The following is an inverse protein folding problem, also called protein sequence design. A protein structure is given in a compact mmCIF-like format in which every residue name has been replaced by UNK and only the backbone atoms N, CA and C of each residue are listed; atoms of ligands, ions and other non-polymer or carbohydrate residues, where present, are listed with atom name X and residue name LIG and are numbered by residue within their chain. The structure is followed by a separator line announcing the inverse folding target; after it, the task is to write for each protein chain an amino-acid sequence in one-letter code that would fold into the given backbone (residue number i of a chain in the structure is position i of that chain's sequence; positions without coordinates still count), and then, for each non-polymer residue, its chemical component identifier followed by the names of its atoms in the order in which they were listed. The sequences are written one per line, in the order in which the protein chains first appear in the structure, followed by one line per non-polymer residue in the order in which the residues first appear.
data_IF_061977661456
#
_entry.id   IF_061977661456
#
_cell.length_a   1.000
_cell.length_b   1.000
_cell.length_c   1.000
_cell.angle_alpha   90.00
_cell.angle_beta   90.00
_cell.angle_gamma   90.00
#
_symmetry.space_group_name_H-M   'P 1'
#
loop_
_entity.id
_entity.type
_entity.pdbx_description
1 polymer ?
#
# COMPACT_ATOMS: atom_id res chain seq x y z
N UNK A 1 -4.65 28.44 -15.06
CA UNK A 1 -5.03 27.32 -15.68
C UNK A 1 -4.03 26.13 -16.12
N UNK A 2 -2.90 26.19 -16.06
CA UNK A 2 -1.88 25.38 -16.27
C UNK A 2 -1.74 24.07 -14.80
N UNK A 3 -1.73 24.50 -13.80
CA UNK A 3 -1.97 24.27 -12.17
C UNK A 3 -3.08 23.08 -12.48
N UNK A 4 -4.06 23.19 -12.83
CA UNK A 4 -5.37 22.49 -12.94
C UNK A 4 -4.89 21.23 -13.71
N UNK A 5 -4.56 21.98 -15.01
CA UNK A 5 -4.39 20.74 -16.26
C UNK A 5 -3.21 19.43 -15.58
N UNK A 6 -2.62 20.18 -15.04
CA UNK A 6 -1.28 18.92 -14.35
C UNK A 6 -1.67 18.16 -13.02
N UNK A 7 -2.98 18.92 -12.44
CA UNK A 7 -3.74 17.55 -11.34
C UNK A 7 -4.57 16.93 -12.38
N UNK A 8 -5.91 17.58 -13.20
CA UNK A 8 -6.14 16.28 -13.56
C UNK A 8 -5.27 14.88 -14.39
N UNK A 9 -4.07 15.62 -15.28
CA UNK A 9 -3.75 14.11 -15.55
C UNK A 9 -2.73 13.04 -14.55
N UNK A 10 -2.11 13.94 -13.54
CA UNK A 10 -1.76 13.32 -12.22
C UNK A 10 -2.81 12.27 -12.26
N UNK A 11 -4.40 12.75 -11.49
CA UNK A 11 -5.67 11.95 -11.02
C UNK A 11 -5.60 10.94 -12.11
N UNK A 12 -5.82 11.57 -13.31
CA UNK A 12 -6.12 10.11 -14.39
C UNK A 12 -5.35 9.13 -14.63
N UNK A 13 -4.18 9.51 -14.59
CA UNK A 13 -2.91 8.72 -14.76
C UNK A 13 -3.33 8.00 -13.37
N UNK A 14 -3.05 8.32 -12.13
CA UNK A 14 -3.06 7.60 -10.97
C UNK A 14 -4.73 6.64 -10.93
N UNK A 15 -5.64 7.02 -11.45
CA UNK A 15 -6.59 6.10 -11.32
C UNK A 15 -6.02 4.69 -12.32
N UNK A 16 -5.86 5.60 -13.32
CA UNK A 16 -5.78 4.53 -14.33
C UNK A 16 -4.52 3.33 -13.61
N UNK A 17 -3.62 4.04 -13.33
CA UNK A 17 -2.59 2.52 -12.87
C UNK A 17 -2.75 2.41 -12.01
N UNK A 18 -3.63 2.57 -10.48
CA UNK A 18 -4.33 2.12 -9.71
C UNK A 18 -5.38 0.66 -10.07
N UNK A 19 -6.23 0.93 -11.31
CA UNK A 19 -7.03 0.20 -11.42
C UNK A 19 -6.72 -0.96 -12.47
N UNK A 20 -5.21 -0.79 -12.77
CA UNK A 20 -4.84 -1.96 -13.50
C UNK A 20 -3.74 -2.37 -12.87
N UNK A 21 -2.98 -1.98 -11.75
CA UNK A 21 -2.59 -2.56 -10.51
C UNK A 21 -3.68 -3.48 -9.82
N UNK A 22 -4.77 -3.22 -9.71
CA UNK A 22 -5.85 -3.85 -9.00
C UNK A 22 -6.37 -5.08 -9.86
N UNK A 23 -6.41 -5.31 -10.84
CA UNK A 23 -7.20 -6.22 -12.17
C UNK A 23 -5.35 -6.89 -12.16
N UNK A 24 -4.25 -6.36 -12.09
CA UNK A 24 -3.22 -7.87 -12.37
C UNK A 24 -3.04 -7.98 -11.14
N UNK A 25 -3.40 -7.50 -9.96
CA UNK A 25 -2.92 -8.21 -8.64
C UNK A 25 -4.41 -8.98 -8.38
N UNK A 26 -5.75 -8.57 -8.74
CA UNK A 26 -6.65 -10.04 -8.32
C UNK A 26 -6.62 -10.93 -9.32
N UNK A 27 -5.81 -11.19 -10.32
CA UNK A 27 -5.42 -12.12 -11.66
C UNK A 27 -4.43 -13.13 -11.18
N UNK A 28 -3.32 -12.50 -10.03
CA UNK A 28 -2.34 -13.48 -9.46
C UNK A 28 -2.92 -13.82 -8.24
N UNK A 29 -4.15 -13.20 -6.85
CA UNK A 29 -4.63 -14.00 -6.44
C UNK A 29 -5.39 -15.40 -6.64
N UNK A 30 -6.60 -14.90 -8.28
CA UNK A 30 -7.45 -16.17 -8.71
C UNK A 30 -6.51 -17.20 -8.94
N UNK A 31 -5.15 -17.13 -9.92
CA UNK A 31 -4.41 -17.98 -10.15
C UNK A 31 -3.49 -18.53 -8.92
N UNK A 32 -3.15 -18.48 -8.04
CA UNK A 32 -2.87 -18.71 -6.70
C UNK A 32 -4.15 -19.81 -6.36
N UNK A 33 -5.54 -19.55 -6.13
CA UNK A 33 -6.38 -19.99 -5.26
C UNK A 33 -6.64 -21.01 -6.43
N UNK A 34 -6.81 -21.18 -7.75
CA UNK A 34 -7.43 -22.36 -8.76
C UNK A 34 -5.98 -23.09 -8.89
N UNK A 35 -4.93 -22.83 -8.85
CA UNK A 35 -3.68 -23.78 -8.92
C UNK A 35 -3.45 -24.24 -7.39
N UNK A 36 -3.90 -25.23 -6.85
CA UNK A 36 -3.31 -25.83 -5.88
C UNK A 36 -1.53 -26.23 -5.81
N UNK A 37 -1.41 -26.74 -7.24
CA UNK A 37 0.26 -27.50 -7.17
C UNK A 37 1.06 -26.27 -6.99
N UNK A 38 0.63 -24.76 -7.46
CA UNK A 38 2.06 -23.79 -6.99
C UNK A 38 2.10 -23.52 -5.76
N UNK A 39 1.29 -24.19 -4.76
CA UNK A 39 1.61 -23.52 -3.28
C UNK A 39 2.78 -24.09 -2.79
N UNK A 40 4.11 -23.42 -2.86
CA UNK A 40 5.23 -23.38 -2.81
C UNK A 40 5.76 -21.89 -1.60
N UNK A 41 6.46 -22.01 -0.98
CA UNK A 41 6.60 -20.96 -0.11
C UNK A 41 6.72 -19.42 -1.07
N UNK A 42 7.59 -19.49 -1.84
CA UNK A 42 7.52 -18.20 -2.45
C UNK A 42 6.25 -17.44 -3.25
N UNK A 43 5.44 -18.53 -3.81
CA UNK A 43 4.04 -18.28 -4.22
C UNK A 43 3.26 -17.43 -3.35
N UNK A 44 3.27 -18.36 -2.01
CA UNK A 44 2.53 -17.72 -0.76
C UNK A 44 2.98 -16.19 -0.57
N UNK A 45 3.75 -15.86 -0.90
CA UNK A 45 4.76 -14.33 -0.44
C UNK A 45 4.27 -13.22 -1.67
N UNK A 46 4.18 -14.12 -2.79
CA UNK A 46 3.58 -13.66 -3.96
C UNK A 46 2.36 -13.24 -3.64
N UNK A 47 1.24 -13.97 -2.78
CA UNK A 47 -0.02 -13.83 -2.87
C UNK A 47 -0.29 -12.66 -1.47
N UNK A 48 0.55 -12.58 -0.59
CA UNK A 48 0.37 -11.67 0.37
C UNK A 48 1.21 -10.59 0.08
N UNK A 49 1.95 -10.61 -1.21
CA UNK A 49 1.74 -9.05 -2.26
C UNK A 49 0.90 -8.15 -2.69
N UNK A 50 0.32 -9.56 -3.64
CA UNK A 50 -0.64 -9.44 -4.18
C UNK A 50 -1.95 -8.54 -3.12
N UNK A 51 -2.14 -9.40 -2.70
CA UNK A 51 -3.43 -8.63 -1.20
C UNK A 51 -2.82 -7.87 -0.86
N UNK A 52 -1.56 -6.87 -0.74
CA UNK A 52 -1.22 -6.09 -0.08
C UNK A 52 -1.46 -5.21 -0.77
N UNK A 53 -0.74 -5.17 -2.61
CA UNK A 53 -0.76 -4.12 -3.21
C UNK A 53 -2.18 -3.83 -3.72
N UNK A 54 -3.55 -4.84 -3.88
CA UNK A 54 -4.87 -4.85 -4.29
C UNK A 54 -5.43 -3.99 -2.95
N UNK A 55 -5.39 -4.12 -1.66
CA UNK A 55 -5.61 -3.14 -0.64
C UNK A 55 -4.99 -1.61 -1.07
N UNK A 56 -4.08 -1.61 -1.16
CA UNK A 56 -2.90 -0.46 -1.50
C UNK A 56 -4.04 0.70 -2.56
N UNK A 57 -4.20 0.11 -3.73
CA UNK A 57 -4.65 0.43 -4.88
C UNK A 57 -6.30 1.01 -4.12
N UNK A 58 -6.91 -0.40 -3.81
CA UNK A 58 -8.30 0.06 -3.08
C UNK A 58 -8.35 0.89 -2.58
N UNK A 59 -7.73 1.30 -1.50
CA UNK A 59 -7.77 2.48 -0.94
C UNK A 59 -7.33 3.89 -1.53
N UNK A 60 -6.37 3.68 -2.28
CA UNK A 60 -5.60 4.83 -2.85
C UNK A 60 -7.46 5.15 -4.21
N UNK A 61 -8.07 4.58 -4.49
CA UNK A 61 -9.24 5.22 -5.51
C UNK A 61 -10.43 4.94 -4.30
N UNK A 62 -10.26 4.24 -3.49
CA UNK A 62 -11.97 4.85 -2.34
C UNK A 62 -12.14 6.14 -1.83
N UNK A 63 -11.20 6.88 -2.30
CA UNK A 63 -11.28 8.39 -1.57
C UNK A 63 -12.47 9.24 -1.83
N UNK A 64 -13.67 8.98 -0.63
CA UNK A 64 -14.57 10.04 -1.01
C UNK A 64 -14.51 10.42 0.32
N UNK A 65 -15.32 11.83 0.44
CA UNK A 65 -16.06 12.55 1.82
C UNK A 65 -16.75 11.44 2.78
N UNK A 66 -16.21 10.93 3.21
CA UNK A 66 -16.70 10.10 4.59
C UNK A 66 -15.83 10.69 5.29
N UNK A 67 -16.83 11.15 6.31
CA UNK A 67 -16.22 11.88 8.13
C UNK A 67 -14.81 11.77 8.28
N UNK A 68 -14.43 12.87 9.20
CA UNK A 68 -12.95 12.99 9.15
C UNK A 68 -12.29 11.92 9.71
N UNK A 69 -12.71 11.16 10.50
CA UNK A 69 -12.06 9.57 10.92
C UNK A 69 -12.02 8.84 9.97
N UNK A 70 -13.29 8.66 9.30
CA UNK A 70 -13.05 7.74 7.94
C UNK A 70 -11.71 8.46 6.90
N UNK A 71 -11.44 9.26 6.74
CA UNK A 71 -10.34 9.65 6.04
C UNK A 71 -8.96 9.31 6.74
N UNK A 72 -8.50 9.76 7.96
CA UNK A 72 -7.60 9.70 8.81
C UNK A 72 -7.20 8.10 8.50
N UNK A 73 -8.62 7.26 9.17
CA UNK A 73 -8.22 5.97 9.31
C UNK A 73 -7.64 5.50 7.52
N UNK A 74 -7.96 5.66 6.84
CA UNK A 74 -8.45 5.70 5.50
C UNK A 74 -6.82 5.93 4.76
N UNK A 75 -6.56 6.91 5.15
CA UNK A 75 -4.71 7.56 4.81
C UNK A 75 -3.80 6.88 5.40
N UNK A 76 -3.96 6.33 6.50
CA UNK A 76 -2.64 5.53 7.26
C UNK A 76 -2.83 3.96 6.84
N UNK A 77 -4.40 3.44 6.81
CA UNK A 77 -4.63 1.90 5.94
C UNK A 77 -3.92 1.89 4.68
N UNK A 78 -4.32 3.14 3.91
CA UNK A 78 -3.65 2.88 2.49
C UNK A 78 -1.68 2.85 2.60
N UNK A 79 -2.01 3.81 3.58
CA UNK A 79 -0.10 4.01 3.65
C UNK A 79 0.92 2.43 4.26
N UNK A 80 -0.44 1.58 5.44
CA UNK A 80 0.30 0.62 5.80
C UNK A 80 0.93 -0.48 4.66
N UNK A 81 -0.50 -0.67 4.07
CA UNK A 81 -0.52 -1.97 2.80
C UNK A 81 0.18 -1.12 1.63
N UNK A 82 0.50 0.24 1.28
CA UNK A 82 1.37 0.33 0.39
C UNK A 82 2.74 -0.19 0.89
N UNK A 83 3.19 0.64 2.09
CA UNK A 83 4.61 0.09 2.85
C UNK A 83 4.80 -1.52 2.40
N UNK A 84 3.94 -2.17 3.00
CA UNK A 84 4.07 -3.96 3.16
C UNK A 84 3.69 -4.35 1.70
N UNK A 85 3.46 -3.74 1.25
CA UNK A 85 3.41 -4.45 -0.42
C UNK A 85 4.97 -4.16 -1.44
N UNK A 86 5.90 -3.35 -0.76
CA UNK A 86 7.25 -2.69 -0.88
C UNK A 86 7.90 -3.69 -0.49
N UNK A 87 7.80 -3.82 1.05
CA UNK A 87 8.70 -5.17 1.44
C UNK A 87 8.20 -6.40 1.32
N UNK A 88 7.09 -6.63 0.67
CA UNK A 88 7.43 -7.91 0.08
C UNK A 88 8.04 -8.28 -0.73
N UNK A 89 7.70 -7.11 -1.66
CA UNK A 89 8.40 -6.98 -3.28
C UNK A 89 10.20 -7.32 -2.96
N UNK A 90 10.62 -6.44 -1.80
CA UNK A 90 11.91 -6.75 -1.45
C UNK A 90 12.66 -7.68 -0.77
N UNK A 91 11.36 -8.59 -0.30
CA UNK A 91 11.61 -9.77 0.10
C UNK A 91 11.66 -10.98 -1.16
N UNK A 92 10.63 -11.25 -1.71
CA UNK A 92 10.16 -11.99 -2.91
C UNK A 92 11.72 -11.71 -3.80
N UNK A 93 12.29 -10.59 -3.96
CA UNK A 93 13.62 -10.19 -4.67
C UNK A 93 15.00 -10.94 -4.29
N UNK A 94 15.19 -10.71 -2.31
CA UNK A 94 15.65 -10.98 -1.70
C UNK A 94 15.96 -13.14 -2.17
N UNK A 95 14.75 -13.22 -2.14
CA UNK A 95 14.21 -15.07 -1.69
C UNK A 95 14.53 -15.76 -3.24
N UNK A 96 14.32 -15.05 -4.29
CA UNK A 96 14.65 -15.66 -5.48
C UNK A 96 16.14 -15.27 -5.63
N UNK A 97 17.02 -14.07 -5.32
CA UNK A 97 18.19 -14.36 -5.64
C UNK A 97 18.84 -15.22 -4.65
N UNK A 98 18.53 -15.26 -3.32
CA UNK A 98 18.73 -16.32 -2.91
C UNK A 98 18.80 -17.84 -3.17
N UNK A 99 17.41 -18.18 -4.16
CA UNK A 99 17.17 -19.37 -4.32
C UNK A 99 18.16 -19.66 -5.64
N UNK A 100 18.17 -18.80 -6.32
CA UNK A 100 19.03 -19.20 -7.88
C UNK A 100 20.28 -19.11 -7.45
N UNK A 101 20.96 -18.60 -6.67
CA UNK A 101 22.26 -18.79 -6.45
C UNK A 101 22.72 -19.45 -5.30
N UNK A 102 22.18 -19.91 -4.49
CA UNK A 102 22.75 -20.71 -3.00
C UNK A 102 21.94 -21.87 -3.20
N UNK A 103 20.99 -22.21 -3.98
CA UNK A 103 20.68 -23.59 -3.76
C UNK A 103 20.02 -23.56 -2.54
N UNK A 104 20.02 -23.17 -1.07
CA UNK A 104 19.54 -23.64 0.25
C UNK A 104 18.36 -23.52 0.43
N UNK A 105 17.40 -24.28 0.43
CA UNK A 105 15.71 -24.17 1.24
C UNK A 105 15.35 -24.63 2.09
N UNK A 106 15.98 -24.04 3.51
CA UNK A 106 15.67 -24.19 4.79
C UNK A 106 14.86 -22.51 4.79
N UNK A 107 13.63 -22.93 4.25
CA UNK A 107 12.85 -21.73 3.88
C UNK A 107 11.59 -21.72 4.39
N UNK A 108 10.90 -22.58 5.47
CA UNK A 108 9.76 -22.56 6.12
C UNK A 108 10.04 -21.76 7.45
N UNK A 109 11.43 -21.88 8.37
CA UNK A 109 11.47 -21.20 9.74
C UNK A 109 11.46 -19.70 9.06
N UNK A 110 12.07 -19.37 8.17
CA UNK A 110 11.79 -17.57 7.30
C UNK A 110 11.06 -17.17 7.09
N UNK A 111 9.53 -18.05 6.47
CA UNK A 111 8.28 -17.54 6.73
C UNK A 111 7.96 -16.52 8.04
N UNK A 112 8.01 -16.72 8.99
CA UNK A 112 7.37 -16.19 10.21
C UNK A 112 8.03 -14.93 10.21
N UNK A 113 9.81 -14.77 10.08
CA UNK A 113 10.50 -13.75 10.16
C UNK A 113 10.14 -12.68 9.49
N UNK A 114 9.75 -13.23 7.74
CA UNK A 114 9.32 -12.24 6.98
C UNK A 114 7.73 -11.29 6.78
N UNK A 115 7.13 -12.52 7.92
CA UNK A 115 5.64 -11.50 8.20
C UNK A 115 6.07 -10.58 9.59
N UNK A 116 6.48 -11.32 10.13
CA UNK A 116 7.17 -9.90 11.56
C UNK A 116 8.08 -8.71 10.78
N UNK A 117 8.97 -9.08 9.78
CA UNK A 117 9.53 -7.94 9.01
C UNK A 117 8.62 -6.91 8.77
N UNK A 118 8.14 -7.50 7.39
CA UNK A 118 7.21 -6.71 6.75
C UNK A 118 6.01 -5.90 7.78
N UNK A 119 5.19 -6.85 8.08
CA UNK A 119 3.91 -5.75 9.14
C UNK A 119 4.47 -5.25 10.13
N UNK A 120 5.49 -5.24 10.69
CA UNK A 120 6.13 -4.38 11.66
C UNK A 120 7.07 -3.48 11.43
N UNK A 121 7.56 -3.54 10.51
CA UNK A 121 8.15 -2.20 9.54
C UNK A 121 6.91 -1.51 9.06
N UNK A 122 6.03 -1.92 8.46
CA UNK A 122 4.42 -1.36 7.98
C UNK A 122 3.73 -0.37 9.06
N UNK A 123 4.07 -0.89 10.47
CA UNK A 123 3.46 -0.82 11.67
C UNK A 123 3.95 0.39 12.16
N UNK A 124 5.27 0.01 12.42
CA UNK A 124 6.43 1.09 13.06
C UNK A 124 6.28 2.14 12.21
N UNK A 125 6.36 2.46 10.75
CA UNK A 125 6.06 3.40 9.81
C UNK A 125 5.14 4.71 9.85
N UNK A 126 3.85 3.38 9.69
CA UNK A 126 2.59 4.05 10.09
C UNK A 126 2.50 4.83 11.74
N UNK A 127 2.68 4.48 12.86
CA UNK A 127 3.16 4.94 13.64
C UNK A 127 3.99 6.06 13.97
N UNK A 128 5.62 6.20 13.09
CA UNK A 128 5.99 7.29 13.14
C UNK A 128 4.98 8.24 12.51
N UNK A 129 4.49 7.91 11.13
CA UNK A 129 3.51 9.12 10.62
C UNK A 129 3.05 9.71 11.04
N UNK A 130 1.80 9.00 12.22
CA UNK A 130 0.44 9.27 13.06
C UNK A 130 1.39 10.55 14.37
N UNK A 131 2.72 9.89 14.69
CA UNK A 131 3.08 10.83 15.56
C UNK A 131 3.99 12.24 15.50
N UNK A 132 4.35 12.00 14.17
CA UNK A 132 4.85 13.04 13.49
C UNK A 132 4.15 14.01 13.00
N UNK A 133 2.81 13.73 12.80
CA UNK A 133 2.29 14.77 12.62
C UNK A 133 1.24 15.85 13.67
N UNK A 134 1.83 14.93 14.52
CA UNK A 134 1.02 15.86 15.82
C UNK A 134 2.15 17.24 16.07
N UNK A 135 3.58 16.51 16.27
CA UNK A 135 4.73 17.59 16.49
C UNK A 135 4.80 18.81 15.85
N UNK A 136 4.13 19.07 14.61
CA UNK A 136 4.16 20.38 13.48
C UNK A 136 3.20 21.10 12.83
N UNK A 137 1.99 20.04 12.86
CA UNK A 137 0.85 21.00 11.64
C UNK A 137 0.05 20.18 11.81
N UNK A 138 -1.13 20.62 11.75
CA UNK A 138 -2.40 19.37 11.66
C UNK A 138 -2.36 18.87 10.39
N UNK A 139 -2.65 16.98 10.21
CA UNK A 139 -1.53 16.86 9.68
C UNK A 139 -2.63 16.98 7.92
N UNK A 140 -2.08 17.11 7.32
CA UNK A 140 -2.16 17.68 5.43
C UNK A 140 -2.65 16.32 4.86
N UNK A 141 -3.44 14.96 5.03
CA UNK A 141 -3.47 13.92 4.23
C UNK A 141 -5.00 13.75 4.63
N UNK A 142 -5.93 14.16 4.08
CA UNK A 142 -6.96 13.57 3.30
C UNK A 142 -7.63 14.47 2.46
N UNK A 143 -6.98 14.46 1.26
CA UNK A 143 -6.84 14.75 0.19
C UNK A 143 -7.56 16.13 -0.45
N UNK A 144 -8.57 16.76 0.33
CA UNK A 144 -8.95 18.28 0.08
C UNK A 144 -9.65 19.10 1.21
N UNK A 145 -8.52 19.67 1.95
CA UNK A 145 -9.37 21.59 2.41
C UNK A 145 -8.56 22.15 1.85
N UNK A 146 -8.48 22.39 0.37
CA UNK A 146 -8.59 23.35 -1.11
C UNK A 146 -9.82 23.69 -1.50
N UNK A 147 -10.72 23.63 -0.86
CA UNK A 147 -11.98 24.07 -1.25
C UNK A 147 -12.46 25.45 -0.32
N UNK A 148 -12.30 25.78 0.81
CA UNK A 148 -12.82 26.55 1.78
C UNK A 148 -11.57 27.06 2.77
N UNK A 149 -10.36 27.44 2.59
CA UNK A 149 -9.34 28.54 3.31
C UNK A 149 -9.99 30.08 2.79
N UNK A 150 -10.91 30.49 3.00
CA UNK A 150 -11.78 31.48 2.89
C UNK A 150 -13.11 32.09 3.57
N UNK A 151 -12.93 30.93 4.88
CA UNK A 151 -13.82 31.60 5.68
C UNK A 151 -13.05 31.57 6.69
N UNK A 152 -12.64 33.02 6.87
CA UNK A 152 -11.83 34.16 7.24
C UNK A 152 -12.94 34.10 8.28
N UNK A 153 -12.71 33.70 9.73
CA UNK A 153 -13.27 34.12 10.84
C UNK A 153 -12.58 35.05 11.07
N UNK A 154 -12.61 35.99 11.00
CA UNK A 154 -12.56 37.54 12.17
C UNK A 154 -13.15 38.56 11.45
N UNK A 155 -14.19 39.06 12.54
CA UNK A 155 -14.67 40.50 11.90
C UNK A 155 -15.52 40.66 10.92
#
# INVERSE_FOLDING_TARGET
SQSMRNREILDAVGTTAAALSLAGSSFIVLCYLLFRELRKFSFKLVYFLAVADMLCSLFTIMGGPANAFYCFAHDYSAHFFCVASFLWTTTIAFTLHRTVVKHKTDVEEFGFIFHLYVWGTSLVTTVLRSIGSDYGRPGTWCWIQQGSTGKRFYT
#
